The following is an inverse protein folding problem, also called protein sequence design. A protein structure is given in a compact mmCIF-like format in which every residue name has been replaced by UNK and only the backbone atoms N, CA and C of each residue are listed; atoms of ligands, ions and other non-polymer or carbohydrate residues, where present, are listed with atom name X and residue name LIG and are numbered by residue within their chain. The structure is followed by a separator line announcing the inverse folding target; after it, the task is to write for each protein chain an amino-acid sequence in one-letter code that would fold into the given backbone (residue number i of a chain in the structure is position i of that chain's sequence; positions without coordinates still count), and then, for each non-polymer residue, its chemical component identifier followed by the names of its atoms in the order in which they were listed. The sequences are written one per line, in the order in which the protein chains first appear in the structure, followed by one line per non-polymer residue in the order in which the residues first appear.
data_IF_291745685172
#
_entry.id   IF_291745685172
#
_cell.length_a   1.000
_cell.length_b   1.000
_cell.length_c   1.000
_cell.angle_alpha   90.00
_cell.angle_beta   90.00
_cell.angle_gamma   90.00
#
_symmetry.space_group_name_H-M   'P 1'
#
loop_
_entity.id
_entity.type
_entity.pdbx_description
1 polymer ?
#
# COMPACT_ATOMS: atom_id res chain seq x y z
N UNK A 1 -37.96 1.68 -20.43
CA UNK A 1 -36.89 1.59 -20.69
C UNK A 1 -35.94 1.86 -19.45
N UNK A 2 -35.70 0.55 -18.70
CA UNK A 2 -35.04 0.45 -17.62
C UNK A 2 -33.79 0.03 -17.36
N UNK A 3 -32.52 0.45 -17.74
CA UNK A 3 -31.32 -0.02 -18.02
C UNK A 3 -30.37 1.26 -17.68
N UNK A 4 -30.22 1.80 -17.08
CA UNK A 4 -28.76 2.78 -16.44
C UNK A 4 -28.46 3.11 -15.11
N UNK A 5 -28.91 2.05 -14.25
CA UNK A 5 -28.83 2.38 -12.95
C UNK A 5 -27.80 0.39 -12.03
N UNK A 6 -26.95 0.19 -12.90
CA UNK A 6 -26.04 -0.91 -12.35
C UNK A 6 -24.64 -1.19 -12.82
N UNK A 7 -24.20 0.37 -12.55
CA UNK A 7 -22.70 0.28 -13.12
C UNK A 7 -22.01 1.42 -11.96
N UNK A 8 -22.61 1.69 -11.04
CA UNK A 8 -21.80 2.94 -10.17
C UNK A 8 -21.00 1.99 -8.48
N UNK A 9 -21.52 0.58 -8.11
CA UNK A 9 -21.45 0.13 -7.15
C UNK A 9 -19.31 -0.99 -7.06
N UNK A 10 -18.78 -0.75 -7.97
CA UNK A 10 -17.37 -1.29 -8.26
C UNK A 10 -16.39 -0.66 -8.27
N UNK A 11 -16.26 0.12 -7.48
CA UNK A 11 -15.05 0.81 -7.31
C UNK A 11 -14.63 0.12 -5.86
N UNK A 12 -14.03 -0.83 -5.95
CA UNK A 12 -13.15 -1.31 -4.73
C UNK A 12 -11.83 -0.58 -5.16
N UNK A 13 -11.18 0.51 -4.34
CA UNK A 13 -9.60 0.49 -4.53
C UNK A 13 -8.85 -0.47 -3.64
N UNK A 14 -8.95 -2.05 -4.06
CA UNK A 14 -8.44 -2.97 -3.84
C UNK A 14 -6.88 -3.30 -4.33
N UNK A 15 -5.89 -2.41 -4.56
CA UNK A 15 -5.25 -2.42 -5.68
C UNK A 15 -4.30 -2.08 -4.53
N UNK A 16 -3.53 -2.66 -3.81
CA UNK A 16 -2.66 -2.75 -2.62
C UNK A 16 -1.55 -2.33 -2.91
N UNK A 17 -1.17 -1.10 -3.37
CA UNK A 17 -0.26 -0.31 -3.62
C UNK A 17 1.51 -0.45 -2.99
N UNK A 18 1.98 -1.08 -4.27
CA UNK A 18 3.70 -1.66 -3.72
C UNK A 18 4.41 -0.32 -3.74
N UNK A 19 5.14 -0.03 -2.93
CA UNK A 19 5.58 0.92 -2.80
C UNK A 19 7.52 0.81 -2.49
N UNK A 20 8.27 1.18 -3.27
CA UNK A 20 9.60 0.45 -2.89
C UNK A 20 10.26 1.55 -2.14
N UNK A 21 10.91 1.75 -1.39
CA UNK A 21 11.53 2.22 0.01
C UNK A 21 12.53 3.11 -0.72
N UNK A 22 12.93 2.83 -1.74
CA UNK A 22 13.85 3.80 -2.56
C UNK A 22 13.12 4.97 -3.12
N UNK A 23 12.13 4.74 -3.38
CA UNK A 23 11.18 6.11 -3.76
C UNK A 23 11.04 6.98 -2.55
N UNK A 24 11.37 6.59 -1.79
CA UNK A 24 11.12 7.79 -0.23
C UNK A 24 12.40 7.27 0.71
N UNK A 25 13.48 7.03 -0.04
CA UNK A 25 15.02 7.47 0.70
C UNK A 25 15.30 6.67 1.96
N UNK A 26 14.38 5.67 2.51
CA UNK A 26 13.88 5.02 3.31
C UNK A 26 14.98 3.45 3.80
N UNK A 27 16.14 3.35 2.67
CA UNK A 27 17.14 2.34 2.56
C UNK A 27 18.19 2.05 4.05
N UNK A 28 18.10 3.45 4.53
CA UNK A 28 19.08 3.47 5.39
C UNK A 28 18.63 3.47 6.55
N UNK A 29 17.10 3.54 7.17
CA UNK A 29 16.07 3.12 7.82
C UNK A 29 16.12 1.90 7.93
N UNK A 30 15.44 1.26 6.95
CA UNK A 30 15.48 -0.16 6.49
C UNK A 30 16.54 -0.75 7.09
N UNK A 31 17.62 -0.78 6.53
CA UNK A 31 18.93 -1.54 7.02
C UNK A 31 19.45 -1.29 8.43
N UNK A 32 18.97 -0.12 9.11
CA UNK A 32 18.87 -0.07 10.20
C UNK A 32 18.44 -0.79 11.29
N UNK A 33 16.84 -1.16 10.86
CA UNK A 33 16.06 -2.00 11.07
C UNK A 33 16.32 -3.77 11.17
N UNK A 34 16.96 -3.90 9.94
CA UNK A 34 17.42 -5.12 9.47
C UNK A 34 18.72 -5.26 10.64
N UNK A 35 19.75 -4.58 10.78
CA UNK A 35 20.54 -4.83 11.84
C UNK A 35 20.45 -5.28 13.27
N UNK A 36 19.15 -4.12 13.98
CA UNK A 36 18.81 -4.28 15.06
C UNK A 36 17.51 -5.34 15.58
N UNK A 37 16.97 -6.12 14.55
CA UNK A 37 16.75 -7.34 14.65
C UNK A 37 16.48 -8.59 13.79
N UNK A 38 18.14 -8.27 13.59
CA UNK A 38 19.39 -9.23 13.27
C UNK A 38 18.37 -10.08 12.13
N UNK A 39 17.61 -9.21 10.97
CA UNK A 39 17.30 -10.39 10.06
C UNK A 39 18.47 -10.11 8.56
N UNK A 40 18.17 -11.37 8.07
CA UNK A 40 19.05 -12.17 6.98
C UNK A 40 18.88 -10.96 5.77
N UNK A 41 17.88 -10.30 5.56
CA UNK A 41 17.13 -9.53 4.43
C UNK A 41 15.83 -8.98 4.73
N UNK A 42 15.45 -7.68 4.76
CA UNK A 42 14.41 -7.25 4.73
C UNK A 42 13.96 -6.78 2.94
N UNK A 43 12.57 -7.15 2.86
CA UNK A 43 12.24 -6.73 1.46
C UNK A 43 12.00 -4.90 1.15
N UNK A 44 12.18 -4.74 0.16
CA UNK A 44 12.71 -3.18 0.00
C UNK A 44 11.00 -2.74 -0.78
N UNK A 45 10.25 -3.75 -0.96
CA UNK A 45 8.69 -3.45 -1.65
C UNK A 45 8.13 -3.59 -0.31
N UNK A 46 7.05 -2.77 -0.29
CA UNK A 46 5.99 -2.55 1.02
C UNK A 46 4.75 -2.87 0.46
N UNK A 47 4.11 -3.91 0.53
CA UNK A 47 2.32 -3.14 0.01
C UNK A 47 1.71 -2.27 1.18
N UNK A 48 1.23 -1.37 0.59
CA UNK A 48 0.42 -0.49 1.44
C UNK A 48 -1.52 -0.53 0.88
N UNK A 49 -2.06 -1.02 2.00
CA UNK A 49 -3.35 -0.72 1.71
C UNK A 49 -3.97 0.03 2.86
N UNK A 50 -4.72 0.73 2.48
CA UNK A 50 -5.56 1.76 3.34
C UNK A 50 -6.89 1.92 3.04
N UNK A 51 -7.84 2.15 4.24
CA UNK A 51 -8.99 2.24 3.95
C UNK A 51 -9.52 3.61 5.10
N UNK A 52 -9.82 4.63 3.71
CA UNK A 52 -10.41 5.73 4.05
C UNK A 52 -11.56 6.15 4.20
N UNK A 53 -12.62 6.29 5.50
CA UNK A 53 -14.20 6.73 5.64
C UNK A 53 -14.22 8.04 5.95
N UNK A 54 -14.53 8.94 4.64
CA UNK A 54 -15.13 10.28 4.72
C UNK A 54 -16.50 10.41 5.03
N UNK A 55 -16.90 10.88 6.40
CA UNK A 55 -17.90 11.36 6.60
C UNK A 55 -18.19 12.77 6.30
N UNK A 56 -19.25 13.23 5.80
CA UNK A 56 -19.08 14.76 5.01
C UNK A 56 -20.20 15.50 5.97
#
# INVERSE_FOLDING_TARGET
MKQTILLVILCTPNKSKIISTTTFSLDEGVAALQQVAMLKSISKAVPLSFSATFNQ
#
